data_IF_992665197194
#
_entry.id   IF_992665197194
#
_cell.length_a   1.000
_cell.length_b   1.000
_cell.length_c   1.000
_cell.angle_alpha   90.00
_cell.angle_beta   90.00
_cell.angle_gamma   90.00
#
_symmetry.space_group_name_H-M   'P 1'
#
loop_
_entity.id
_entity.type
_entity.pdbx_description
1 polymer ?
#
# COMPACT_ATOMS: atom_id res chain seq x y z
N UNK A 1 -27.57 16.34 7.18
CA UNK A 1 -26.44 15.37 6.89
C UNK A 1 -25.73 15.70 5.90
N UNK A 2 -24.32 15.86 6.08
CA UNK A 2 -23.43 15.27 5.17
C UNK A 2 -23.39 14.16 4.43
N UNK A 3 -22.97 14.31 3.48
CA UNK A 3 -22.65 12.94 2.54
C UNK A 3 -21.40 12.44 3.21
N UNK A 4 -21.46 11.14 3.35
CA UNK A 4 -19.77 10.46 3.90
C UNK A 4 -19.01 10.91 3.06
N UNK A 5 -17.31 11.44 3.73
CA UNK A 5 -16.45 11.62 2.78
C UNK A 5 -16.49 10.81 1.57
N UNK A 6 -15.91 10.92 0.69
CA UNK A 6 -15.31 10.25 -0.57
C UNK A 6 -14.43 8.68 -0.30
N UNK A 7 -14.75 7.82 -0.78
CA UNK A 7 -13.70 6.69 -0.19
C UNK A 7 -12.33 7.00 -1.04
N UNK A 8 -11.66 6.78 0.31
CA UNK A 8 -10.00 7.24 -0.47
C UNK A 8 -9.89 6.32 -1.46
N UNK A 9 -8.97 7.34 -2.68
CA UNK A 9 -8.62 6.64 -3.81
C UNK A 9 -7.46 5.79 -3.33
N UNK A 10 -7.78 4.50 -3.74
CA UNK A 10 -6.81 3.20 -4.10
C UNK A 10 -5.69 3.92 -4.16
N UNK A 11 -4.07 3.26 -3.83
CA UNK A 11 -3.34 3.35 -4.38
C UNK A 11 -3.05 3.05 -5.52
N UNK A 12 -2.13 3.70 -6.71
CA UNK A 12 -2.24 3.75 -7.91
C UNK A 12 -0.69 2.60 -8.11
N UNK A 13 -1.13 1.69 -9.14
CA UNK A 13 -0.31 0.93 -9.78
C UNK A 13 0.78 0.24 -8.33
N UNK A 14 0.45 -0.02 -7.47
CA UNK A 14 0.76 -1.12 -6.09
C UNK A 14 1.60 -2.06 -6.50
N UNK A 15 1.61 -2.75 -7.66
CA UNK A 15 2.37 -3.69 -8.07
C UNK A 15 2.92 -3.20 -9.07
N UNK A 16 3.10 -2.53 -9.69
CA UNK A 16 4.14 -1.99 -10.15
C UNK A 16 4.50 -2.23 -12.03
N UNK A 17 2.71 -2.69 -12.48
CA UNK A 17 2.87 -3.28 -13.35
C UNK A 17 2.88 -2.38 -14.04
N UNK A 18 2.61 -1.17 -14.36
CA UNK A 18 2.81 0.38 -14.94
C UNK A 18 3.68 0.80 -15.37
N UNK A 19 4.36 1.28 -16.49
CA UNK A 19 5.63 2.03 -16.75
C UNK A 19 6.45 1.71 -18.17
N UNK A 20 7.40 2.39 -18.34
CA UNK A 20 8.35 1.80 -19.34
C UNK A 20 8.65 0.11 -18.87
N UNK A 21 8.85 -0.48 -20.35
CA UNK A 21 9.21 -2.05 -20.06
C UNK A 21 10.67 -2.40 -19.58
N UNK A 22 10.87 -2.70 -18.71
CA UNK A 22 12.19 -2.80 -17.75
C UNK A 22 13.17 -4.12 -18.43
N UNK A 23 12.63 -4.65 -19.22
CA UNK A 23 13.09 -6.02 -19.66
C UNK A 23 13.98 -6.95 -18.63
N UNK A 24 14.91 -7.08 -18.53
CA UNK A 24 15.06 -8.06 -17.21
C UNK A 24 15.38 -6.75 -15.70
N UNK A 25 16.36 -5.97 -15.99
CA UNK A 25 15.53 -4.58 -15.33
C UNK A 25 16.09 -3.54 -16.25
N UNK A 26 15.82 -2.11 -15.33
CA UNK A 26 15.90 -0.54 -16.07
C UNK A 26 16.42 0.00 -14.64
N UNK A 27 17.74 0.81 -14.47
CA UNK A 27 18.22 1.62 -13.61
C UNK A 27 17.13 2.72 -13.68
N UNK A 28 16.21 3.39 -12.82
CA UNK A 28 15.58 4.72 -12.73
C UNK A 28 16.39 5.76 -11.88
N UNK A 29 16.97 7.00 -12.40
CA UNK A 29 17.89 7.52 -11.45
C UNK A 29 16.69 8.49 -11.21
N UNK A 30 17.03 9.44 -9.88
CA UNK A 30 16.54 10.47 -8.98
C UNK A 30 17.09 11.89 -9.92
N UNK A 31 16.42 12.93 -9.64
CA UNK A 31 15.27 12.98 -8.70
C UNK A 31 14.11 13.28 -9.88
N UNK A 32 13.01 13.10 -8.90
CA UNK A 32 11.60 13.12 -9.86
C UNK A 32 11.48 12.63 -10.90
N UNK A 33 11.71 11.16 -11.40
CA UNK A 33 11.51 10.38 -12.10
C UNK A 33 10.12 9.45 -12.19
N UNK A 34 9.26 9.43 -13.22
CA UNK A 34 8.13 8.89 -13.30
C UNK A 34 8.01 7.99 -14.59
N UNK A 35 9.38 7.52 -14.41
CA UNK A 35 9.29 6.35 -15.63
C UNK A 35 8.18 5.17 -14.77
N UNK A 36 8.18 4.87 -13.86
CA UNK A 36 6.45 3.94 -13.23
C UNK A 36 5.77 4.74 -13.03
N UNK A 37 4.59 4.57 -13.54
CA UNK A 37 3.29 5.15 -13.53
C UNK A 37 2.83 5.13 -12.15
N UNK A 38 2.44 6.47 -11.59
CA UNK A 38 2.21 6.45 -10.28
C UNK A 38 3.01 6.60 -8.97
N UNK A 39 4.46 6.06 -9.20
CA UNK A 39 5.45 6.59 -8.62
C UNK A 39 6.16 7.64 -8.84
N UNK A 40 7.47 8.11 -7.78
CA UNK A 40 8.54 9.11 -8.50
C UNK A 40 9.63 8.32 -7.45
N UNK A 41 10.83 8.35 -8.68
CA UNK A 41 12.19 8.19 -7.84
C UNK A 41 12.53 9.30 -7.22
N UNK A 42 12.99 9.40 -5.89
CA UNK A 42 13.01 11.07 -5.46
C UNK A 42 14.61 11.03 -5.00
N UNK A 43 15.42 10.19 -4.69
CA UNK A 43 16.37 10.15 -4.03
C UNK A 43 17.29 8.35 -4.51
N UNK A 44 19.06 8.85 -5.05
CA UNK A 44 19.73 8.24 -5.63
C UNK A 44 18.70 7.17 -7.21
N UNK A 45 19.47 6.14 -7.19
CA UNK A 45 18.91 5.36 -8.36
C UNK A 45 18.26 4.26 -7.55
N UNK A 46 17.02 3.17 -8.56
CA UNK A 46 16.61 2.24 -8.29
C UNK A 46 16.38 1.21 -9.21
N UNK A 47 15.76 0.03 -9.00
CA UNK A 47 16.30 -0.71 -10.31
C UNK A 47 14.64 -1.53 -10.46
N UNK A 48 14.03 -0.62 -11.42
CA UNK A 48 12.87 -1.48 -11.98
C UNK A 48 13.06 -2.90 -12.84
N UNK A 49 12.53 -3.80 -12.11
CA UNK A 49 12.56 -5.19 -12.37
C UNK A 49 11.52 -5.68 -13.41
N UNK A 50 11.85 -6.56 -13.67
CA UNK A 50 11.36 -7.24 -14.93
C UNK A 50 11.37 -8.73 -14.88
N UNK A 51 12.39 -9.29 -16.29
CA UNK A 51 12.40 -10.94 -15.74
C UNK A 51 13.66 -11.04 -15.21
N UNK A 52 14.30 -10.01 -14.27
CA UNK A 52 15.63 -10.71 -13.28
C UNK A 52 15.50 -11.56 -12.41
N UNK A 53 14.22 -11.63 -11.74
CA UNK A 53 13.46 -12.42 -10.71
C UNK A 53 11.88 -12.54 -10.82
N UNK A 54 11.54 -13.56 -10.26
CA UNK A 54 9.58 -13.48 -9.56
C UNK A 54 9.25 -12.28 -9.16
N UNK A 55 8.34 -11.66 -9.46
CA UNK A 55 7.93 -10.73 -8.68
C UNK A 55 6.80 -11.56 -7.80
N UNK A 56 6.59 -10.69 -6.67
CA UNK A 56 5.20 -11.27 -5.40
C UNK A 56 4.08 -11.29 -6.09
N UNK A 57 3.56 -9.99 -6.93
CA UNK A 57 2.53 -10.10 -7.80
C UNK A 57 2.84 -9.69 -8.74
N UNK A 58 2.21 -9.94 -10.40
CA UNK A 58 2.57 -9.54 -11.68
C UNK A 58 3.35 -10.01 -12.14
N UNK A 59 4.08 -9.07 -12.75
CA UNK A 59 5.43 -9.80 -13.46
C UNK A 59 6.77 -8.60 -13.04
N UNK A 60 6.85 -7.50 -12.53
CA UNK A 60 7.27 -6.32 -12.01
C UNK A 60 7.58 -6.30 -10.37
N UNK A 61 8.63 -5.63 -10.39
CA UNK A 61 8.95 -5.25 -9.03
C UNK A 61 9.84 -3.89 -8.74
N UNK A 62 10.18 -3.73 -7.64
CA UNK A 62 11.50 -2.76 -7.18
C UNK A 62 12.38 -3.48 -6.67
N UNK A 63 13.72 -2.88 -7.12
CA UNK A 63 15.23 -3.35 -6.40
C UNK A 63 14.93 -1.76 -5.32
N UNK A 64 15.08 -1.30 -4.30
CA UNK A 64 15.66 -0.18 -3.95
C UNK A 64 17.09 0.52 -4.27
N UNK A 65 17.82 -0.40 -4.13
CA UNK A 65 19.15 -0.01 -4.93
C UNK A 65 19.87 -0.61 -6.34
N UNK A 66 19.70 0.50 -6.82
CA UNK A 66 20.27 0.36 -8.30
C UNK A 66 21.59 0.10 -8.45
N UNK A 67 22.51 1.25 -8.70
CA UNK A 67 23.84 0.82 -8.36
C UNK A 67 24.46 0.75 -7.83
N UNK A 68 26.14 0.41 -7.85
CA UNK A 68 26.93 -0.23 -6.56
C UNK A 68 26.79 0.99 -5.81
N UNK A 69 26.42 1.21 -4.78
CA UNK A 69 26.47 2.33 -3.69
C UNK A 69 25.46 3.61 -3.58
N UNK A 70 24.47 3.16 -4.17
CA UNK A 70 22.98 3.37 -4.29
C UNK A 70 21.68 3.40 -3.03
N UNK A 71 21.26 3.86 -2.41
CA UNK A 71 20.19 3.47 -1.43
C UNK A 71 19.37 4.60 -2.17
N UNK A 72 18.26 4.11 -2.76
CA UNK A 72 17.29 4.76 -3.64
C UNK A 72 16.18 4.79 -3.10
N UNK A 73 15.25 5.90 -2.99
CA UNK A 73 14.01 5.95 -2.25
C UNK A 73 13.02 6.50 -3.46
N UNK A 74 11.82 5.65 -3.48
CA UNK A 74 10.49 5.80 -4.21
C UNK A 74 9.26 6.43 -3.66
N UNK A 75 8.21 7.03 -4.01
CA UNK A 75 7.41 7.63 -3.07
C UNK A 75 5.92 7.46 -4.33
N UNK A 76 4.87 7.50 -3.65
CA UNK A 76 3.40 7.58 -4.26
C UNK A 76 2.86 8.53 -3.05
N UNK A 77 1.78 9.65 -3.66
CA UNK A 77 1.04 10.45 -3.19
C UNK A 77 -0.18 9.70 -3.24
N UNK A 78 -1.01 9.32 -2.31
CA UNK A 78 -2.32 9.31 -2.54
C UNK A 78 -3.45 9.84 -1.79
N UNK A 79 -4.75 9.73 -1.64
CA UNK A 79 -5.50 10.14 -1.42
C UNK A 79 -5.95 10.08 -0.14
N UNK A 80 -5.89 10.62 1.48
CA UNK A 80 -6.59 10.09 2.48
C UNK A 80 -7.33 10.82 3.40
N UNK A 81 -7.92 10.67 4.63
CA UNK A 81 -9.07 11.01 4.71
C UNK A 81 -8.77 11.65 6.54
N UNK A 82 -8.33 12.69 6.90
CA UNK A 82 -8.38 12.95 8.13
C UNK A 82 -9.15 12.42 9.26
N UNK A 83 -8.45 11.71 10.30
CA UNK A 83 -8.94 11.25 11.36
C UNK A 83 -8.93 9.61 11.03
N UNK A 84 -8.85 8.74 9.49
CA UNK A 84 -8.54 7.18 9.80
C UNK A 84 -7.56 7.10 9.84
N UNK A 85 -6.86 6.20 10.03
CA UNK A 85 -5.86 5.47 10.10
C UNK A 85 -5.58 4.35 9.07
N UNK A 86 -4.56 4.57 8.31
CA UNK A 86 -3.87 3.90 7.40
C UNK A 86 -3.08 2.52 7.33
N UNK A 87 -3.50 1.41 6.57
CA UNK A 87 -2.30 0.34 6.99
C UNK A 87 -1.64 0.25 5.15
N UNK A 88 -0.47 0.68 5.45
CA UNK A 88 0.21 0.10 4.04
C UNK A 88 0.96 -0.87 4.24
N UNK A 89 0.30 -1.97 3.48
CA UNK A 89 0.99 -3.58 3.59
C UNK A 89 2.17 -3.89 1.77
N UNK A 90 3.05 -4.24 1.81
CA UNK A 90 3.42 -4.71 0.98
C UNK A 90 4.56 -5.97 0.69
N UNK A 91 4.65 -6.73 -0.38
CA UNK A 91 5.72 -7.40 -0.36
C UNK A 91 7.20 -7.31 0.01
N UNK A 92 7.95 -7.51 0.43
CA UNK A 92 9.16 -7.76 0.89
C UNK A 92 10.59 -8.46 0.67
N UNK A 93 10.96 -8.07 -0.20
CA UNK A 93 12.51 -9.66 -0.32
C UNK A 93 13.47 -8.75 -0.50
N UNK A 94 14.71 -9.70 -0.74
CA UNK A 94 16.02 -8.47 -0.66
C UNK A 94 16.59 -9.40 -2.03
N UNK A 95 17.65 -8.79 -2.85
CA UNK A 95 18.06 -9.04 -3.95
C UNK A 95 19.55 -9.84 -3.26
N UNK A 96 19.68 -11.19 -3.89
CA UNK A 96 20.19 -12.53 -3.11
C UNK A 96 21.60 -12.06 -3.91
N UNK A 97 21.77 -11.65 -4.55
CA UNK A 97 23.10 -11.51 -5.87
C UNK A 97 23.90 -11.25 -5.17
N UNK A 98 24.14 -9.88 -3.83
CA UNK A 98 25.22 -9.66 -3.41
C UNK A 98 25.01 -8.98 -1.90
N UNK A 99 26.31 -8.60 -1.13
CA UNK A 99 25.82 -7.47 0.21
C UNK A 99 24.94 -6.87 0.19
N UNK A 100 24.60 -6.50 1.65
CA UNK A 100 24.38 -7.37 2.68
C UNK A 100 23.24 -8.78 2.66
N UNK A 101 23.55 -9.33 3.65
CA UNK A 101 22.55 -10.44 3.81
C UNK A 101 21.72 -10.12 4.07
N UNK A 102 21.40 -9.23 5.20
CA UNK A 102 19.98 -8.71 5.29
C UNK A 102 20.08 -7.17 5.18
N UNK A 103 18.76 -7.12 4.28
CA UNK A 103 18.54 -6.07 3.38
C UNK A 103 17.46 -5.08 4.03
N UNK A 104 17.18 -3.94 4.11
CA UNK A 104 16.81 -2.89 5.50
C UNK A 104 15.93 -1.81 3.95
N UNK A 105 14.49 -1.68 4.41
CA UNK A 105 14.13 -0.73 3.93
C UNK A 105 13.34 0.08 5.13
N UNK A 106 13.52 1.58 5.15
CA UNK A 106 12.62 2.28 5.72
C UNK A 106 11.23 2.88 5.00
N UNK A 107 10.32 2.50 6.18
CA UNK A 107 8.76 2.92 5.30
C UNK A 107 8.54 4.54 6.28
N UNK A 108 8.20 5.65 5.46
CA UNK A 108 7.60 6.77 6.13
C UNK A 108 6.59 7.32 5.19
N UNK A 109 5.92 7.94 6.05
CA UNK A 109 4.48 8.61 5.68
C UNK A 109 4.92 10.69 5.89
N UNK A 110 4.06 11.15 5.27
CA UNK A 110 3.95 13.07 6.04
C UNK A 110 2.66 13.41 4.46
N UNK A 111 2.06 14.16 5.08
CA UNK A 111 1.98 14.09 6.31
C UNK A 111 0.80 13.18 7.52
N UNK A 112 0.76 13.18 8.32
CA UNK A 112 0.19 12.58 9.57
C UNK A 112 0.72 12.53 10.54
N UNK A 113 -0.11 12.20 11.47
CA UNK A 113 0.51 11.83 13.03
C UNK A 113 0.50 11.29 13.57
N UNK A 114 1.96 10.66 13.98
CA UNK A 114 2.73 9.57 15.05
C UNK A 114 3.40 8.75 14.04
N UNK A 115 3.44 8.98 12.80
CA UNK A 115 4.37 8.69 11.61
C UNK A 115 5.50 8.47 11.50
N UNK A 116 6.22 8.36 12.53
CA UNK A 116 7.88 7.87 12.93
C UNK A 116 7.80 7.28 11.62
N UNK A 117 9.35 7.14 10.87
CA UNK A 117 9.93 6.22 10.28
C UNK A 117 9.99 4.56 10.54
N UNK A 118 10.07 4.03 10.12
CA UNK A 118 9.81 2.41 10.62
C UNK A 118 10.88 1.69 9.40
N UNK A 119 11.73 0.56 10.10
CA UNK A 119 12.50 -0.05 9.53
C UNK A 119 12.24 -1.42 9.58
N UNK A 120 12.49 -2.18 8.04
CA UNK A 120 11.95 -3.64 7.67
C UNK A 120 13.08 -3.96 7.25
N UNK A 121 13.12 -5.62 7.58
CA UNK A 121 14.29 -6.27 7.17
C UNK A 121 14.16 -7.92 6.26
N UNK A 122 14.70 -8.23 5.81
CA UNK A 122 14.19 -8.92 5.20
C UNK A 122 16.20 -10.02 5.00
N UNK A 123 16.39 -11.22 5.16
CA UNK A 123 17.34 -12.32 5.17
C UNK A 123 17.35 -13.07 3.79
N UNK A 124 18.15 -12.75 3.04
CA UNK A 124 18.52 -13.27 1.67
C UNK A 124 18.80 -14.47 1.78
N UNK A 125 19.36 -15.38 3.42
CA UNK A 125 20.10 -16.70 3.25
C UNK A 125 19.05 -18.01 2.67
N UNK A 126 19.54 -18.69 1.80
CA UNK A 126 18.92 -19.36 0.78
C UNK A 126 18.02 -19.03 0.20
N UNK A 127 18.08 -17.61 0.25
CA UNK A 127 17.16 -17.55 -1.54
C UNK A 127 17.94 -17.18 -2.44
N UNK A 128 16.98 -16.81 -3.63
CA UNK A 128 17.75 -17.14 -5.10
C UNK A 128 16.86 -16.47 -5.82
N UNK A 129 17.01 -16.09 -6.77
CA UNK A 129 16.08 -15.10 -8.26
C UNK A 129 14.88 -15.74 -8.91
N UNK A 130 14.96 -17.08 -8.23
CA UNK A 130 14.17 -17.63 -8.93
C UNK A 130 13.07 -18.21 -7.78
N UNK A 131 13.56 -17.42 -6.34
CA UNK A 131 13.20 -18.14 -5.21
C UNK A 131 13.63 -16.72 -4.09
N UNK A 132 12.60 -16.05 -4.22
CA UNK A 132 12.97 -14.36 -3.26
C UNK A 132 12.41 -14.86 -2.48
N UNK A 133 11.24 -15.32 -2.13
CA UNK A 133 10.63 -15.87 -0.67
C UNK A 133 10.07 -14.47 -0.12
N UNK A 134 9.60 -13.51 -0.65
CA UNK A 134 8.45 -12.40 -0.02
C UNK A 134 7.71 -12.76 0.63
N UNK A 135 7.83 -11.71 1.72
CA UNK A 135 7.18 -11.65 3.34
C UNK A 135 5.82 -10.35 2.64
N UNK A 136 4.78 -10.22 3.81
CA UNK A 136 4.22 -9.04 3.79
C UNK A 136 4.97 -8.61 5.10
N UNK A 137 4.97 -7.33 4.64
CA UNK A 137 5.15 -6.32 6.08
C UNK A 137 3.62 -4.90 5.76
N UNK A 138 3.59 -4.68 6.92
CA UNK A 138 2.64 -3.14 7.37
C UNK A 138 3.58 -2.36 8.23
N UNK A 139 2.98 -1.25 7.58
CA UNK A 139 3.16 0.23 7.94
C UNK A 139 1.77 1.11 8.10
N UNK A 140 1.84 1.51 9.35
CA UNK A 140 0.86 2.11 9.71
C UNK A 140 0.80 3.93 10.22
N UNK A 141 -0.16 4.52 9.97
CA UNK A 141 -0.49 5.91 10.25
C UNK A 141 -1.35 6.74 10.32
N UNK A 142 -1.79 7.67 10.95
CA UNK A 142 -2.86 8.49 11.35
C UNK A 142 -2.95 9.65 10.75
N UNK A 143 -4.10 9.70 9.21
CA UNK A 143 -3.91 10.45 8.73
C UNK A 143 -4.20 12.02 9.11
N UNK A 144 -3.59 13.28 8.66
CA UNK A 144 -4.25 14.33 9.70
C UNK A 144 -4.65 15.26 8.31
N UNK A 145 -4.92 14.93 7.05
CA UNK A 145 -5.43 15.79 5.71
C UNK A 145 -5.96 14.93 4.81
N UNK A 146 -6.19 15.71 3.70
CA UNK A 146 -6.74 14.88 2.08
C UNK A 146 -5.76 14.18 1.49
N UNK A 147 -4.74 14.22 1.51
CA UNK A 147 -3.76 12.93 1.21
C UNK A 147 -2.24 13.00 2.34
N UNK A 148 -1.84 12.01 2.18
CA UNK A 148 -0.42 11.58 2.39
C UNK A 148 0.62 11.03 1.54
N UNK A 149 1.68 11.19 1.19
CA UNK A 149 2.94 10.44 1.00
C UNK A 149 3.44 10.04 1.58
N UNK A 150 3.77 8.53 0.96
CA UNK A 150 4.43 7.49 1.31
C UNK A 150 6.01 7.24 0.28
N UNK A 151 7.19 6.83 1.53
CA UNK A 151 8.21 6.34 0.84
C UNK A 151 8.76 5.56 1.33
N UNK A 152 9.85 4.76 0.74
CA UNK A 152 9.77 3.29 0.43
C UNK A 152 11.39 3.80 0.43
N UNK A 153 12.40 3.37 1.28
CA UNK A 153 14.11 4.27 1.35
C UNK A 153 14.21 2.82 1.74
N UNK A 154 15.60 2.65 0.74
CA UNK A 154 16.55 1.67 1.20
C UNK A 154 17.61 2.25 2.07
N UNK A 155 18.44 1.48 3.05
CA UNK A 155 19.46 1.79 4.24
C UNK A 155 20.76 0.73 3.58
N UNK A 156 20.26 -0.27 2.35
CA UNK A 156 21.89 -0.56 1.94
C UNK A 156 22.08 0.37 0.63
N UNK A 157 23.56 0.84 1.26
CA UNK A 157 24.30 1.76 0.28
C UNK A 157 24.61 0.60 -0.96
N UNK A 158 24.56 -0.13 -1.81
CA UNK A 158 25.03 -1.30 -2.41
C UNK A 158 24.07 -1.26 -4.07
N UNK A 159 24.07 -2.26 -4.80
CA UNK A 159 23.46 -2.35 -6.15
C UNK A 159 22.85 -3.76 -5.42
N UNK A 160 22.39 -4.03 -4.49
CA UNK A 160 22.03 -5.02 -4.30
C UNK A 160 20.83 -4.74 -2.73
N UNK A 161 19.66 -4.11 -3.15
CA UNK A 161 18.98 -2.89 -2.15
C UNK A 161 17.43 -4.36 -1.66
N UNK A 162 16.84 -4.13 -0.41
CA UNK A 162 15.47 -4.40 -0.21
C UNK A 162 14.52 -4.37 -1.75
N UNK A 163 14.39 -5.48 -2.16
CA UNK A 163 12.63 -5.69 -3.11
C UNK A 163 11.30 -5.49 -3.12
N UNK A 164 10.59 -4.80 -3.40
CA UNK A 164 9.25 -3.92 -3.14
C UNK A 164 8.24 -4.59 -3.55
N UNK A 165 7.52 -4.85 -3.19
CA UNK A 165 6.14 -5.68 -4.32
C UNK A 165 4.85 -5.43 -3.81
N UNK A 166 3.56 -5.15 -4.34
CA UNK A 166 2.12 -5.75 -3.90
C UNK A 166 1.72 -4.75 -2.82
N UNK A 167 2.24 -3.19 -3.38
CA UNK A 167 2.09 -2.07 -1.98
C UNK A 167 0.31 -2.31 -2.03
N UNK A 168 -0.42 -2.05 -1.03
CA UNK A 168 -1.77 -2.26 -0.71
C UNK A 168 -1.65 -1.02 0.30
N UNK A 169 -3.32 -0.41 0.22
CA UNK A 169 -3.59 0.54 1.30
C UNK A 169 -5.20 -0.09 1.88
N UNK A 170 -5.07 -0.30 3.18
CA UNK A 170 -6.59 -0.56 3.73
C UNK A 170 -6.51 0.52 4.74
N UNK A 171 -7.70 0.79 5.27
CA UNK A 171 -8.10 1.83 6.16
C UNK A 171 -8.91 1.87 6.96
N UNK A 172 -8.92 1.99 8.52
CA UNK A 172 -10.08 1.96 9.45
C UNK A 172 -10.65 4.03 9.82
N UNK A 173 -11.67 3.74 9.26
CA UNK A 173 -12.24 5.24 9.48
C UNK A 173 -12.46 5.88 10.55
N UNK A 174 -11.96 7.56 10.96
CA UNK A 174 -12.76 7.91 12.36
C UNK A 174 -13.55 7.37 12.52
N UNK A 175 -13.35 7.48 14.58
CA UNK A 175 -14.84 7.42 15.09
C UNK A 175 -15.69 8.46 14.73
N UNK A 176 -17.46 8.14 14.52
CA UNK A 176 -18.39 8.90 14.32
C UNK A 176 -17.93 10.25 15.53
N UNK A 177 -18.44 11.29 15.16
CA UNK A 177 -18.86 12.40 16.08
C UNK A 177 -19.26 12.04 17.33
N UNK A 178 -19.35 12.10 18.13
CA UNK A 178 -20.23 11.89 19.52
C UNK A 178 -21.47 12.88 19.18
N UNK A 179 -22.69 12.24 19.49
CA UNK A 179 -24.08 12.61 18.95
C UNK A 179 -24.15 13.47 20.17
N UNK A 180 -24.40 14.88 19.97
CA UNK A 180 -24.59 15.69 20.55
C UNK A 180 -26.29 15.56 20.54
N UNK A 181 -27.09 14.74 21.41
CA UNK A 181 -28.49 15.06 22.01
C UNK A 181 -28.63 16.64 22.70
N UNK A 182 -29.06 17.33 21.51
CA UNK A 182 -29.61 18.34 22.17
C UNK A 182 -31.00 18.16 22.18
N UNK A 183 -31.73 18.23 23.81
CA UNK A 183 -32.79 17.58 23.59
C UNK A 183 -34.17 17.80 22.79
N UNK A 184 -34.01 17.16 21.80
CA UNK A 184 -35.28 17.14 20.73
C UNK A 184 -35.73 15.60 20.78
N UNK A 185 -36.52 15.44 21.24
CA UNK A 185 -37.58 14.36 21.78
C UNK A 185 -37.17 13.01 20.77
N UNK A 186 -37.21 11.89 21.11
CA UNK A 186 -37.60 10.81 20.79
C UNK A 186 -38.45 10.43 20.09
N UNK A 187 -38.52 10.38 18.75
CA UNK A 187 -39.11 9.55 18.09
C UNK A 187 -38.81 9.24 16.73
N UNK A 188 -37.67 9.01 16.01
CA UNK A 188 -37.55 8.30 14.45
C UNK A 188 -37.05 7.71 14.21
N UNK A 189 -37.53 6.50 14.25
CA UNK A 189 -37.01 5.33 13.11
C UNK A 189 -36.01 4.58 13.19
N UNK A 190 -36.52 3.18 13.78
CA UNK A 190 -35.73 2.39 12.98
C UNK A 190 -35.62 1.71 11.62
N UNK A 191 -34.84 2.18 10.58
CA UNK A 191 -34.72 1.65 9.55
C UNK A 191 -33.35 0.79 9.47
N UNK A 192 -33.59 -0.82 8.85
CA UNK A 192 -32.67 -1.57 8.65
C UNK A 192 -31.41 -1.41 7.90
N UNK A 193 -30.72 -2.04 8.41
CA UNK A 193 -29.48 -2.46 7.34
C UNK A 193 -29.25 -3.95 7.91
N UNK A 194 -28.91 -4.94 7.14
CA UNK A 194 -28.55 -6.25 7.07
C UNK A 194 -29.79 -7.34 7.23
N UNK A 195 -30.29 -7.78 5.99
CA UNK A 195 -29.97 -9.50 5.92
C UNK A 195 -30.50 -9.84 4.40
N UNK A 196 -28.93 -10.26 3.75
CA UNK A 196 -29.02 -10.48 2.61
C UNK A 196 -28.44 -11.67 2.77
N UNK A 197 -29.37 -12.54 3.23
CA UNK A 197 -29.40 -14.34 2.81
C UNK A 197 -30.57 -14.87 2.60
N UNK A 198 -30.37 -15.15 0.88
CA UNK A 198 -31.54 -15.53 0.52
C UNK A 198 -31.14 -17.22 0.41
N UNK A 199 -32.15 -17.88 0.96
CA UNK A 199 -32.26 -19.30 0.97
C UNK A 199 -33.23 -19.93 2.34
N UNK A 200 -34.34 -20.12 1.46
CA UNK A 200 -35.50 -20.82 2.15
C UNK A 200 -37.21 -20.82 2.15
N UNK A 201 -37.62 -20.86 0.66
CA UNK A 201 -39.13 -21.54 0.70
C UNK A 201 -39.98 -20.12 0.72
N UNK A 202 -40.83 -20.02 -0.24
CA UNK A 202 -42.12 -19.75 -0.30
C UNK A 202 -42.92 -20.55 0.01
N UNK A 203 -44.26 -20.12 0.09
CA UNK A 203 -45.71 -20.53 0.05
C UNK A 203 -46.48 -20.03 1.32
N UNK A 204 -47.65 -18.87 0.75
CA UNK A 204 -48.83 -19.07 1.32
C UNK A 204 -49.75 -18.13 0.27
N UNK A 205 -50.44 -19.16 0.07
CA UNK A 205 -51.49 -19.24 -0.97
C UNK A 205 -52.75 -17.72 -0.45
N UNK A 206 -52.74 -17.16 -0.97
CA UNK A 206 -53.92 -15.83 -1.13
C UNK A 206 -55.30 -16.76 -1.57
N UNK A 207 -56.72 -16.46 -0.33
CA UNK A 207 -57.73 -16.94 -0.78
C UNK A 207 -57.96 -15.46 -0.69
N UNK A 208 -59.34 -14.93 -1.62
CA UNK A 208 -60.11 -13.97 -2.15
C UNK A 208 -61.09 -14.45 -1.50
N UNK A 209 -62.12 -13.94 -0.90
CA UNK A 209 -63.59 -14.36 -0.81
C UNK A 209 -64.11 -13.32 -1.66
N UNK A 210 -65.19 -14.31 -2.41
CA UNK A 210 -66.74 -13.70 -2.76
C UNK A 210 -67.06 -15.00 -2.78
#
# INVERSE_FOLDING_TARGET
MDPPPPPPSAFQNGSFESGTNPGSYLTVTAPNNTTITGWSVVSADIDYIGSFWSAADGVRSIDLSGNIGSAGAIQQTFATSAGATYYITFSLAGNPSGSPTIKTVQVSASPCAGCSPQNFTFDTTGRSLASMGWVDATYSFLATGASTTITFTSLDSTGYGPAIDNVRASYTPPPPPPITSTGANLNVMLSLAFLSILGGIFIFRKFRAA
#
